data_IF_790885930165
#
_entry.id   IF_790885930165
#
_cell.length_a   1.000
_cell.length_b   1.000
_cell.length_c   1.000
_cell.angle_alpha   90.00
_cell.angle_beta   90.00
_cell.angle_gamma   90.00
#
_symmetry.space_group_name_H-M   'P 1'
#
loop_
_entity.id
_entity.type
_entity.pdbx_description
1 polymer ?
#
# COMPACT_ATOMS: atom_id res chain seq x y z
N UNK A 1 -5.83 9.53 10.99
CA UNK A 1 -6.79 8.77 9.68
C UNK A 1 -5.61 8.76 8.42
N UNK A 2 -5.96 7.31 7.79
CA UNK A 2 -4.90 6.88 6.97
C UNK A 2 -5.46 7.70 5.62
N UNK A 3 -4.06 8.36 5.06
CA UNK A 3 -4.26 8.96 3.34
C UNK A 3 -4.62 8.40 2.31
N UNK A 4 -4.78 7.83 2.43
CA UNK A 4 -5.26 6.67 1.18
C UNK A 4 -6.33 6.98 0.17
N UNK A 5 -5.54 8.84 -0.51
CA UNK A 5 -6.14 9.56 -1.32
C UNK A 5 -6.44 8.79 -2.84
N UNK A 6 -7.05 9.16 -3.61
CA UNK A 6 -6.84 8.65 -5.32
C UNK A 6 -5.09 9.17 -5.57
N UNK A 7 -5.15 10.64 -5.16
CA UNK A 7 -3.99 11.21 -5.37
C UNK A 7 -2.62 10.48 -4.71
N UNK A 8 -2.50 10.66 -3.35
CA UNK A 8 -1.88 9.78 -2.79
C UNK A 8 -1.13 8.26 -3.06
N UNK A 9 -1.99 7.20 -3.89
CA UNK A 9 -1.69 5.97 -4.53
C UNK A 9 -1.34 6.42 -5.97
N UNK A 10 -1.73 7.50 -6.35
CA UNK A 10 -0.58 7.58 -7.88
C UNK A 10 0.47 7.93 -7.62
N UNK A 11 0.79 8.92 -6.54
CA UNK A 11 2.36 9.18 -6.15
C UNK A 11 3.29 7.76 -5.83
N UNK A 12 2.64 6.94 -5.13
CA UNK A 12 3.28 5.74 -5.15
C UNK A 12 3.36 4.83 -6.24
N UNK A 13 2.19 5.31 -7.22
CA UNK A 13 2.83 4.53 -8.34
C UNK A 13 3.74 4.75 -9.74
N UNK A 14 4.38 6.44 -8.82
CA UNK A 14 4.90 7.10 -10.08
C UNK A 14 6.44 6.84 -9.79
N UNK A 15 6.46 6.56 -8.50
CA UNK A 15 7.96 6.41 -8.05
C UNK A 15 8.56 4.74 -8.11
N UNK A 16 9.38 4.87 -8.20
CA UNK A 16 10.16 3.50 -8.24
C UNK A 16 10.11 2.79 -6.58
N UNK A 17 9.73 1.10 -7.16
CA UNK A 17 9.01 0.36 -6.49
C UNK A 17 9.64 0.71 -4.83
N UNK A 18 11.08 1.26 -4.57
CA UNK A 18 11.29 1.25 -2.75
C UNK A 18 11.35 2.23 -2.63
N UNK A 19 10.97 3.32 -3.65
CA UNK A 19 10.45 4.97 -3.12
C UNK A 19 8.52 4.90 -2.90
N UNK A 20 8.36 4.15 -3.70
CA UNK A 20 6.93 4.15 -3.75
C UNK A 20 6.36 3.37 -2.78
N UNK A 21 6.96 2.23 -1.98
CA UNK A 21 6.88 1.58 -0.73
C UNK A 21 7.26 2.42 0.72
N UNK A 22 7.81 3.11 0.44
CA UNK A 22 8.28 3.92 1.23
C UNK A 22 7.33 5.00 1.51
N UNK A 23 6.74 5.59 0.54
CA UNK A 23 5.74 6.39 0.26
C UNK A 23 4.34 6.10 0.71
N UNK A 24 3.96 4.57 0.51
CA UNK A 24 2.84 3.78 0.94
C UNK A 24 2.58 4.00 2.62
N UNK A 25 3.77 3.31 2.96
CA UNK A 25 4.10 3.20 4.48
C UNK A 25 3.73 4.60 5.16
N UNK A 26 4.10 5.93 4.44
CA UNK A 26 3.92 7.20 5.22
C UNK A 26 2.31 7.46 5.07
N UNK A 27 1.68 7.17 4.06
CA UNK A 27 0.11 7.40 3.79
C UNK A 27 -0.74 6.49 4.14
N UNK A 28 -0.12 4.99 4.66
CA UNK A 28 -1.12 4.54 5.91
C UNK A 28 -0.67 4.97 7.79
N UNK A 29 0.36 5.88 7.95
CA UNK A 29 0.70 6.10 8.94
C UNK A 29 1.66 5.17 9.39
N UNK A 30 2.32 3.93 9.12
CA UNK A 30 3.17 3.15 9.86
C UNK A 30 4.05 3.50 10.49
N UNK A 31 4.67 3.15 11.39
CA UNK A 31 6.20 3.37 11.92
C UNK A 31 7.02 2.58 11.26
N UNK A 32 8.10 3.47 11.06
CA UNK A 32 9.67 3.17 10.54
C UNK A 32 9.98 1.68 10.69
N UNK A 33 10.59 0.29 10.36
CA UNK A 33 10.41 -0.53 10.63
C UNK A 33 11.79 -1.18 9.75
N UNK A 34 12.38 -1.91 10.38
CA UNK A 34 13.83 -2.51 9.96
C UNK A 34 13.04 -3.85 9.01
N UNK A 35 12.85 -3.54 8.04
CA UNK A 35 12.53 -5.01 7.01
C UNK A 35 13.12 -6.01 7.13
N UNK A 36 14.46 -6.07 7.31
CA UNK A 36 15.02 -7.31 7.64
C UNK A 36 14.80 -7.90 9.12
N UNK A 37 14.29 -7.46 9.74
CA UNK A 37 13.88 -7.74 11.30
C UNK A 37 12.56 -8.23 11.61
N UNK A 38 11.60 -7.07 10.83
CA UNK A 38 10.29 -7.38 10.50
C UNK A 38 9.65 -7.82 9.18
N UNK A 39 10.11 -9.20 8.83
CA UNK A 39 9.68 -9.60 7.86
C UNK A 39 8.36 -9.84 7.56
N UNK A 40 7.54 -9.64 8.67
CA UNK A 40 5.59 -9.58 8.27
C UNK A 40 5.28 -8.16 8.23
N UNK A 41 5.47 -7.24 8.81
CA UNK A 41 5.58 -5.87 8.48
C UNK A 41 5.81 -5.50 6.82
N UNK A 42 7.21 -5.88 6.05
CA UNK A 42 7.45 -5.93 4.89
C UNK A 42 6.50 -6.75 4.18
N UNK A 43 6.09 -8.16 4.37
CA UNK A 43 5.37 -8.94 3.51
C UNK A 43 3.81 -7.51 3.44
N UNK A 44 3.66 -7.54 4.43
CA UNK A 44 1.87 -6.79 4.48
C UNK A 44 2.20 -5.56 3.40
N UNK A 45 3.37 -4.68 3.51
CA UNK A 45 3.53 -3.42 2.89
C UNK A 45 4.03 -3.73 1.21
N UNK A 46 4.50 -4.78 1.01
CA UNK A 46 4.46 -5.66 0.08
C UNK A 46 3.32 -5.95 -0.88
N UNK A 47 2.35 -6.43 -0.13
CA UNK A 47 1.02 -7.17 -0.61
C UNK A 47 0.05 -5.54 -1.10
N UNK A 48 0.88 -5.06 -0.61
CA UNK A 48 -0.02 -3.68 -0.90
C UNK A 48 0.26 -2.78 -1.45
N UNK A 49 1.33 -2.72 -1.75
CA UNK A 49 1.88 -1.97 -2.75
C UNK A 49 1.59 -2.69 -4.48
N UNK A 50 1.69 -4.50 -4.41
CA UNK A 50 1.27 -5.46 -5.23
C UNK A 50 -0.02 -5.12 -5.86
N UNK A 51 -1.32 -4.68 -4.66
CA UNK A 51 -2.70 -4.26 -4.90
C UNK A 51 -2.25 -2.74 -5.89
N UNK A 52 -1.82 -2.05 -5.16
CA UNK A 52 -1.57 -0.81 -6.31
C UNK A 52 -1.50 -1.34 -7.54
N UNK A 53 -0.47 -1.73 -7.75
CA UNK A 53 0.30 -2.34 -9.19
C UNK A 53 -0.80 -2.99 -10.25
N UNK A 54 -1.65 -4.08 -9.31
CA UNK A 54 -2.92 -4.95 -9.27
C UNK A 54 -4.10 -4.20 -10.16
N UNK A 55 -4.43 -3.27 -9.63
CA UNK A 55 -5.61 -2.41 -9.92
C UNK A 55 -5.38 -1.42 -10.94
N UNK A 56 -3.75 -0.53 -11.15
CA UNK A 56 -3.53 0.20 -11.81
C UNK A 56 -3.33 -0.73 -13.39
N UNK A 57 -2.95 -2.08 -13.28
CA UNK A 57 -2.79 -2.99 -14.35
C UNK A 57 -4.36 -3.21 -14.95
N UNK A 58 -4.97 -3.23 -14.39
CA UNK A 58 -6.53 -3.85 -14.24
C UNK A 58 -7.52 -2.79 -15.18
N UNK A 59 -6.68 -1.12 -14.93
CA UNK A 59 -7.68 -0.08 -15.53
C UNK A 59 -8.24 0.22 -14.83
N UNK A 60 -8.31 0.36 -13.27
CA UNK A 60 -9.03 0.95 -12.21
C UNK A 60 -8.77 2.22 -12.21
N UNK A 61 -9.70 3.33 -12.32
CA UNK A 61 -10.11 4.46 -11.76
C UNK A 61 -9.09 4.83 -10.59
N UNK A 62 -8.17 5.77 -10.26
CA UNK A 62 -7.69 6.28 -9.07
C UNK A 62 -8.33 6.15 -7.74
N UNK A 63 -9.81 6.48 -7.70
CA UNK A 63 -10.66 6.55 -7.07
C UNK A 63 -10.72 4.57 -5.94
N UNK A 64 -11.05 3.91 -7.67
CA UNK A 64 -11.17 2.41 -7.34
C UNK A 64 -9.63 2.04 -6.89
N UNK A 65 -8.72 2.06 -7.27
CA UNK A 65 -7.29 2.03 -6.82
C UNK A 65 -7.27 2.26 -5.21
N UNK A 66 -7.45 3.38 -5.09
CA UNK A 66 -7.47 3.37 -3.30
C UNK A 66 -8.52 3.14 -2.64
N UNK A 67 -9.80 2.44 -3.06
CA UNK A 67 -10.22 1.72 -2.11
C UNK A 67 -10.04 -0.09 -2.23
N UNK A 68 -9.60 -0.10 -3.40
CA UNK A 68 -8.67 -1.71 -3.10
C UNK A 68 -7.61 -1.63 -1.96
N UNK A 69 -6.62 -0.72 -2.11
CA UNK A 69 -5.62 -0.78 -1.54
C UNK A 69 -6.03 -0.64 -0.11
N UNK A 70 -6.77 0.47 0.70
CA UNK A 70 -7.79 0.36 1.94
C UNK A 70 -8.28 -1.04 2.16
N UNK A 71 -9.15 -1.66 1.39
CA UNK A 71 -9.99 -2.86 1.77
C UNK A 71 -8.67 -4.15 1.75
N UNK A 72 -7.83 -3.84 1.10
CA UNK A 72 -6.82 -4.68 1.16
C UNK A 72 -6.06 -4.72 2.69
N UNK A 73 -5.89 -3.37 2.98
CA UNK A 73 -5.56 -2.99 4.28
C UNK A 73 -6.17 -3.35 5.64
N UNK A 74 -7.46 -3.47 5.37
CA UNK A 74 -8.99 -3.90 6.24
C UNK A 74 -8.87 -5.08 6.58
N UNK A 75 -8.43 -6.01 5.14
CA UNK A 75 -8.47 -7.28 5.00
C UNK A 75 -6.88 -8.20 5.66
N UNK A 76 -6.06 -7.29 5.59
CA UNK A 76 -4.68 -8.00 6.53
C UNK A 76 -5.06 -7.76 7.97
N UNK A 77 -5.67 -6.66 8.08
CA UNK A 77 -5.73 -6.43 9.52
C UNK A 77 -6.45 -7.16 10.51
N UNK A 78 -7.55 -7.92 9.83
CA UNK A 78 -8.99 -8.62 10.31
C UNK A 78 -8.11 -9.92 10.06
N UNK A 79 -7.35 -10.30 9.20
CA UNK A 79 -6.79 -11.67 8.98
C UNK A 79 -5.88 -12.00 10.27
N UNK A 80 -6.33 -13.30 11.03
CA UNK A 80 -5.57 -13.57 12.06
C UNK A 80 -5.08 -14.67 11.68
N UNK A 81 -3.14 -14.65 10.92
CA UNK A 81 -2.45 -15.08 10.58
C UNK A 81 -1.23 -15.63 11.82
#
# INVERSE_FOLDING_TARGET
MTLLTPQGVKEVFQFQRPQGREHLRRLLNWEEFDEQRDSRRSILLDTLYESIIFAVGKGFPWVEVAQVVKFTEELLRETKG
#
